data_IF_800178711986
#
_entry.id   IF_800178711986
#
_cell.length_a   1.000
_cell.length_b   1.000
_cell.length_c   1.000
_cell.angle_alpha   90.00
_cell.angle_beta   90.00
_cell.angle_gamma   90.00
#
_symmetry.space_group_name_H-M   'P 1'
#
loop_
_entity.id
_entity.type
_entity.pdbx_description
1 polymer ?
#
# COMPACT_ATOMS: atom_id res chain seq x y z
N UNK A 1 -7.15 18.55 15.61
CA UNK A 1 -8.43 18.06 14.93
C UNK A 1 -8.78 18.73 13.66
N UNK A 2 -7.67 19.27 12.99
CA UNK A 2 -7.93 20.27 11.61
C UNK A 2 -7.35 18.82 10.10
N UNK A 3 -6.32 18.67 11.11
CA UNK A 3 -5.78 17.40 10.04
C UNK A 3 -6.35 16.09 10.28
N UNK A 4 -7.18 15.57 11.39
CA UNK A 4 -7.94 14.35 10.92
C UNK A 4 -9.39 14.35 10.06
N UNK A 5 -9.56 15.67 9.91
CA UNK A 5 -10.94 15.96 8.55
C UNK A 5 -9.80 16.12 7.35
N UNK A 6 -9.15 17.40 7.11
CA UNK A 6 -8.53 17.64 6.08
C UNK A 6 -6.88 16.67 6.33
N UNK A 7 -6.62 15.61 5.81
CA UNK A 7 -5.54 14.94 6.23
C UNK A 7 -4.64 15.59 5.19
N UNK A 8 -2.80 15.58 5.39
CA UNK A 8 -2.46 16.30 3.66
C UNK A 8 -2.68 15.19 2.68
N UNK A 9 -1.86 15.90 1.75
CA UNK A 9 -2.17 15.44 0.27
C UNK A 9 -0.87 14.92 -0.06
N UNK A 10 -0.67 13.49 -0.37
CA UNK A 10 0.33 13.03 -0.87
C UNK A 10 1.06 14.29 -2.43
N UNK A 11 2.03 14.06 -2.77
CA UNK A 11 2.80 14.16 -3.94
C UNK A 11 2.38 14.51 -4.97
N UNK A 12 1.65 13.41 -5.75
CA UNK A 12 0.97 13.00 -6.83
C UNK A 12 -0.47 12.75 -6.93
N UNK A 13 -1.13 13.44 -5.32
CA UNK A 13 -2.21 14.10 -5.31
C UNK A 13 -2.89 15.46 -5.79
N UNK A 14 -1.46 16.36 -6.09
CA UNK A 14 -1.76 17.98 -5.84
C UNK A 14 -1.83 17.51 -7.74
N UNK A 15 -1.14 17.38 -8.50
CA UNK A 15 -1.74 17.26 -9.95
C UNK A 15 -2.88 16.94 -10.39
N UNK A 16 -3.18 15.85 -9.51
CA UNK A 16 -5.11 15.45 -9.96
C UNK A 16 -5.72 16.10 -9.59
N UNK A 17 -5.76 16.62 -8.23
CA UNK A 17 -6.60 17.26 -7.64
C UNK A 17 -6.77 18.82 -8.91
N UNK A 18 -5.80 19.23 -9.01
CA UNK A 18 -5.59 20.28 -9.81
C UNK A 18 -6.74 20.28 -11.24
N UNK A 19 -5.96 18.94 -12.15
CA UNK A 19 -7.10 18.67 -13.09
C UNK A 19 -8.76 18.68 -12.92
N UNK A 20 -8.96 17.42 -11.84
CA UNK A 20 -10.43 17.58 -11.07
C UNK A 20 -10.86 18.80 -10.47
N UNK A 21 -10.16 20.10 -10.25
CA UNK A 21 -10.67 20.89 -10.32
C UNK A 21 -11.03 21.80 -11.39
N UNK A 22 -9.74 21.92 -12.31
CA UNK A 22 -10.51 22.57 -13.64
C UNK A 22 -11.28 22.05 -14.18
N UNK A 23 -11.53 20.56 -14.40
CA UNK A 23 -13.03 19.96 -15.16
C UNK A 23 -14.11 20.15 -14.32
N UNK A 24 -13.72 20.25 -12.90
CA UNK A 24 -15.58 20.63 -12.34
C UNK A 24 -15.78 22.32 -12.55
N UNK A 25 -15.08 22.93 -12.71
CA UNK A 25 -15.17 23.90 -13.02
C UNK A 25 -15.74 24.36 -14.71
N UNK A 26 -15.26 23.56 -15.36
CA UNK A 26 -15.52 24.02 -17.44
C UNK A 26 -17.31 23.07 -16.74
N UNK A 27 -17.41 21.66 -15.81
CA UNK A 27 -18.29 20.90 -15.77
C UNK A 27 -19.85 21.64 -15.15
N UNK A 28 -19.54 22.88 -14.47
CA UNK A 28 -20.24 23.80 -13.69
C UNK A 28 -21.13 24.98 -14.96
N UNK A 29 -19.99 25.43 -15.76
CA UNK A 29 -20.08 26.19 -17.30
C UNK A 29 -21.03 25.67 -18.32
N UNK A 30 -21.21 24.55 -18.41
CA UNK A 30 -21.95 23.54 -18.99
C UNK A 30 -23.26 23.58 -18.39
N UNK A 31 -23.69 22.98 -17.11
CA UNK A 31 -24.70 22.47 -16.17
C UNK A 31 -24.57 22.03 -15.21
N UNK A 32 -25.54 23.07 -14.13
CA UNK A 32 -25.17 22.81 -12.62
C UNK A 32 -25.21 21.39 -11.87
N UNK A 33 -25.73 20.61 -12.50
CA UNK A 33 -26.04 19.07 -12.62
C UNK A 33 -24.43 18.25 -12.24
N UNK A 34 -24.23 18.73 -13.64
CA UNK A 34 -22.63 17.95 -13.91
C UNK A 34 -21.47 18.16 -12.99
N UNK A 35 -21.50 19.97 -12.41
CA UNK A 35 -20.92 20.84 -11.41
C UNK A 35 -20.93 19.88 -10.79
N UNK A 36 -21.84 19.60 -10.28
CA UNK A 36 -22.33 19.14 -8.60
C UNK A 36 -21.56 17.69 -8.81
N UNK A 37 -21.76 16.75 -9.43
CA UNK A 37 -20.86 15.14 -9.97
C UNK A 37 -19.42 15.39 -10.06
N UNK A 38 -19.13 16.93 -10.60
CA UNK A 38 -17.49 16.84 -10.95
C UNK A 38 -17.28 17.50 -8.89
N UNK A 39 -17.89 18.18 -8.46
CA UNK A 39 -17.25 18.57 -7.13
C UNK A 39 -17.43 17.33 -6.06
N UNK A 40 -18.45 16.59 -6.39
CA UNK A 40 -18.30 15.24 -5.26
C UNK A 40 -16.92 14.10 -6.13
N UNK A 41 -17.10 14.19 -7.22
CA UNK A 41 -15.08 13.55 -7.74
C UNK A 41 -14.20 14.12 -7.32
N UNK A 42 -14.41 15.24 -7.01
CA UNK A 42 -12.95 16.39 -6.75
C UNK A 42 -12.84 16.10 -5.30
N UNK A 43 -13.80 15.56 -4.40
CA UNK A 43 -13.67 15.63 -3.23
C UNK A 43 -13.02 14.13 -2.87
N UNK A 44 -13.84 13.22 -3.81
CA UNK A 44 -13.27 11.56 -3.89
C UNK A 44 -11.92 11.80 -4.57
N UNK A 45 -11.38 12.48 -5.21
CA UNK A 45 -10.03 12.01 -5.18
C UNK A 45 -8.70 13.06 -4.68
N UNK A 46 -9.51 14.00 -3.58
CA UNK A 46 -8.32 14.58 -2.84
C UNK A 46 -8.68 13.22 -1.18
N UNK A 47 -9.49 12.34 -1.39
CA UNK A 47 -9.48 11.92 -0.23
C UNK A 47 -8.89 10.48 -0.14
N UNK A 48 -8.97 9.88 -1.89
CA UNK A 48 -7.80 9.23 -2.84
C UNK A 48 -6.58 9.18 -2.35
N UNK A 49 -5.83 10.65 -3.03
CA UNK A 49 -4.62 10.80 -2.67
C UNK A 49 -4.21 11.42 -0.72
N UNK A 50 -4.85 11.48 -0.07
CA UNK A 50 -4.54 11.62 1.23
C UNK A 50 -3.60 10.54 2.13
N UNK A 51 -2.59 11.49 2.27
CA UNK A 51 -1.46 10.75 3.08
C UNK A 51 -1.37 11.38 4.73
N UNK A 52 -2.13 10.61 5.23
CA UNK A 52 -2.20 11.31 7.52
C UNK A 52 -1.27 10.83 7.84
N UNK A 53 -1.27 11.18 8.74
CA UNK A 53 0.19 11.18 9.55
C UNK A 53 -0.14 9.92 10.65
N UNK A 54 0.92 9.18 10.64
CA UNK A 54 0.55 7.21 10.96
C UNK A 54 1.72 7.45 12.38
N UNK A 55 1.19 6.83 13.83
CA UNK A 55 1.62 6.65 14.82
C UNK A 55 2.11 5.18 15.14
N UNK A 56 3.05 4.75 14.34
CA UNK A 56 3.45 3.34 14.42
C UNK A 56 4.22 3.16 16.63
N UNK A 57 4.01 1.87 16.50
CA UNK A 57 4.23 1.39 17.85
C UNK A 57 5.47 1.83 18.56
N UNK A 58 6.69 1.89 17.04
CA UNK A 58 8.01 1.88 17.05
C UNK A 58 8.46 0.65 18.22
N UNK A 59 8.36 -0.32 18.08
CA UNK A 59 8.71 -1.97 18.43
C UNK A 59 9.12 -2.82 17.23
N UNK A 60 10.08 -3.04 17.35
CA UNK A 60 10.51 -4.28 16.44
C UNK A 60 10.20 -5.77 16.94
N UNK A 61 9.84 -5.41 17.70
CA UNK A 61 9.31 -6.70 17.89
C UNK A 61 7.37 -7.11 17.42
N UNK A 62 6.86 -6.13 17.01
CA UNK A 62 5.84 -6.25 16.17
C UNK A 62 6.21 -5.54 14.51
N UNK A 63 5.23 -6.67 13.69
CA UNK A 63 5.19 -5.92 12.25
C UNK A 63 3.53 -5.27 11.99
N UNK A 64 3.90 -3.88 11.90
CA UNK A 64 2.67 -3.25 11.76
C UNK A 64 1.79 -3.30 10.21
N UNK A 65 0.71 -3.40 9.79
CA UNK A 65 0.49 -3.37 8.12
C UNK A 65 0.58 -2.19 7.58
N UNK A 66 1.45 -2.69 6.24
CA UNK A 66 1.99 -1.95 4.83
C UNK A 66 0.97 -1.23 4.47
N UNK A 67 -0.74 -1.46 4.75
CA UNK A 67 -1.71 -0.57 3.83
C UNK A 67 -2.90 -0.43 4.44
N UNK A 68 -3.31 0.61 3.86
CA UNK A 68 -5.12 0.69 4.68
C UNK A 68 -6.04 -0.06 4.09
N UNK A 69 -7.16 -1.41 4.78
CA UNK A 69 -7.38 -2.06 4.18
C UNK A 69 -8.18 -2.97 4.88
N UNK A 70 -8.51 -4.01 4.19
CA UNK A 70 -9.14 -5.54 4.52
C UNK A 70 -7.94 -6.60 4.28
N UNK A 71 -7.52 -7.10 5.40
CA UNK A 71 -6.63 -8.74 4.77
C UNK A 71 -7.76 -9.41 4.06
N UNK A 72 -7.51 -9.85 3.11
CA UNK A 72 -7.90 -10.63 1.99
C UNK A 72 -7.42 -12.48 2.22
N UNK A 73 -6.31 -12.25 2.43
CA UNK A 73 -5.59 -13.68 2.40
C UNK A 73 -4.39 -13.65 3.51
N UNK A 74 -4.59 -15.28 4.12
CA UNK A 74 -3.10 -15.06 5.09
C UNK A 74 -3.03 -16.93 4.38
N UNK A 75 -1.69 -16.55 4.33
CA UNK A 75 -0.91 -18.15 3.88
C UNK A 75 0.25 -18.41 4.19
N UNK A 76 0.63 -19.67 4.07
CA UNK A 76 1.66 -20.08 4.29
C UNK A 76 2.18 -20.14 2.53
N UNK A 77 3.29 -19.62 2.08
CA UNK A 77 3.96 -20.06 0.95
C UNK A 77 5.37 -19.40 0.40
N UNK A 78 5.73 -20.22 -0.44
CA UNK A 78 7.18 -19.43 -0.81
C UNK A 78 7.49 -18.29 -1.29
N UNK A 79 8.80 -17.82 -0.88
CA UNK A 79 8.92 -16.38 -0.97
C UNK A 79 8.73 -15.89 -2.72
N UNK A 80 8.73 -14.62 -3.32
CA UNK A 80 8.78 -13.60 -4.21
C UNK A 80 10.16 -14.42 -5.22
N UNK A 81 10.07 -15.45 -6.15
CA UNK A 81 11.41 -15.76 -7.12
C UNK A 81 12.28 -14.62 -7.63
N UNK A 82 11.76 -13.52 -8.22
CA UNK A 82 12.13 -12.33 -8.43
C UNK A 82 13.23 -11.99 -7.46
N UNK A 83 13.06 -12.03 -6.11
CA UNK A 83 14.08 -11.18 -5.16
C UNK A 83 14.76 -12.57 -4.67
N UNK A 84 14.89 -13.28 -4.60
CA UNK A 84 15.48 -14.99 -4.77
C UNK A 84 15.45 -15.62 -3.12
N UNK A 85 13.56 -15.59 -2.93
CA UNK A 85 13.12 -15.58 -1.90
C UNK A 85 12.44 -17.28 -1.93
N UNK A 86 12.53 -18.04 -3.27
CA UNK A 86 11.64 -19.15 -3.28
C UNK A 86 11.97 -20.12 -2.72
N UNK A 87 13.52 -19.88 -1.51
CA UNK A 87 13.89 -21.62 -1.44
C UNK A 87 13.29 -21.87 0.16
N UNK A 88 12.97 -20.91 0.55
CA UNK A 88 12.47 -21.31 1.80
C UNK A 88 10.73 -20.75 2.20
N UNK A 89 9.64 -21.01 3.07
CA UNK A 89 8.28 -20.77 3.29
C UNK A 89 8.17 -19.83 4.07
N UNK A 90 7.21 -18.28 4.09
CA UNK A 90 7.29 -17.61 4.77
C UNK A 90 5.66 -17.55 4.77
N UNK A 91 5.49 -16.72 6.05
CA UNK A 91 4.21 -16.20 6.13
C UNK A 91 3.49 -15.19 5.32
N UNK A 92 2.55 -15.12 4.11
CA UNK A 92 1.78 -14.01 3.57
C UNK A 92 0.48 -13.48 4.12
N UNK A 93 0.52 -12.37 3.93
CA UNK A 93 -0.14 -11.73 4.88
C UNK A 93 -0.94 -10.52 3.71
N UNK A 94 -1.97 -10.51 2.82
CA UNK A 94 -2.51 -9.94 1.73
C UNK A 94 -3.54 -8.53 2.34
N UNK A 95 -3.07 -7.70 2.20
CA UNK A 95 -4.19 -6.78 2.25
C UNK A 95 -4.73 -5.97 1.16
N UNK A 96 -6.09 -6.36 1.04
CA UNK A 96 -6.65 -5.52 -0.46
C UNK A 96 -7.31 -3.71 0.15
N UNK A 97 -6.73 -3.02 -0.54
CA UNK A 97 -6.96 -1.83 -0.85
C UNK A 97 -8.08 -1.58 -1.72
N UNK A 98 -9.51 -1.21 -0.97
CA UNK A 98 -10.65 -0.62 -2.10
C UNK A 98 -10.54 0.88 -2.28
N UNK A 99 -11.58 1.34 -3.71
CA UNK A 99 -10.57 2.66 -4.03
C UNK A 99 -11.30 4.05 -2.72
N UNK A 100 -11.72 3.70 -1.87
CA UNK A 100 -11.57 4.65 -0.04
C UNK A 100 -10.87 4.41 0.54
N UNK A 101 -9.64 3.52 0.50
CA UNK A 101 -8.88 3.41 1.59
C UNK A 101 -7.64 4.82 1.16
N UNK A 102 -6.79 4.45 2.34
CA UNK A 102 -5.31 5.30 2.04
C UNK A 102 -4.53 4.46 1.05
N UNK A 103 -3.83 4.69 -0.05
CA UNK A 103 -3.24 4.32 -0.96
C UNK A 103 -1.66 4.13 -0.65
N UNK A 104 -1.04 5.19 -0.14
CA UNK A 104 0.18 5.29 0.33
C UNK A 104 0.19 3.99 1.30
N UNK A 105 1.65 3.05 1.03
CA UNK A 105 1.98 2.26 1.79
C UNK A 105 3.59 2.35 2.72
N UNK A 106 3.01 1.61 3.91
CA UNK A 106 4.41 1.75 4.98
C UNK A 106 4.84 0.33 4.98
N UNK A 107 6.25 1.30 5.91
CA UNK A 107 7.43 0.15 6.25
C UNK A 107 6.50 -0.51 7.61
N UNK A 108 6.25 -1.91 7.53
CA UNK A 108 6.12 -3.13 8.40
C UNK A 108 6.77 -2.72 9.97
N UNK A 109 8.12 -2.76 10.10
CA UNK A 109 9.10 -3.18 10.82
C UNK A 109 10.61 -2.37 10.22
N UNK A 110 11.19 -1.76 11.31
CA UNK A 110 12.54 -1.01 10.99
C UNK A 110 13.67 -1.84 10.07
N UNK A 111 14.51 -1.28 9.16
CA UNK A 111 15.37 -2.40 7.95
C UNK A 111 15.88 -1.44 7.37
N UNK A 112 16.47 -1.81 6.73
CA UNK A 112 17.16 -1.74 5.39
C UNK A 112 16.92 -2.51 4.20
N UNK A 113 16.51 -1.59 2.97
CA UNK A 113 16.49 -2.17 1.96
C UNK A 113 17.41 -2.91 1.31
N UNK A 114 17.25 -3.93 0.68
CA UNK A 114 18.38 -5.00 0.16
C UNK A 114 18.08 -5.09 -1.51
N UNK A 115 17.09 -4.57 -2.35
CA UNK A 115 16.54 -5.01 -3.24
C UNK A 115 15.52 -4.39 -3.98
N UNK A 116 15.35 -3.91 -4.67
CA UNK A 116 13.41 -3.68 -5.32
C UNK A 116 13.94 -4.11 -6.79
N UNK A 117 12.53 -4.75 -7.08
CA UNK A 117 12.27 -5.00 -8.20
C UNK A 117 10.79 -4.46 -8.18
N UNK A 118 11.21 -4.47 -10.01
CA UNK A 118 9.99 -3.94 -10.53
C UNK A 118 9.55 -4.66 -11.77
N UNK A 119 8.50 -5.28 -11.85
CA UNK A 119 7.82 -6.33 -12.85
C UNK A 119 7.24 -5.43 -13.44
N UNK A 120 6.55 -4.86 -14.87
CA UNK A 120 5.45 -4.87 -16.01
C UNK A 120 4.32 -6.01 -15.56
N UNK A 121 3.49 -5.41 -15.86
CA UNK A 121 2.26 -6.66 -16.19
C UNK A 121 0.51 -5.97 -16.30
N UNK A 122 -0.30 -6.99 -16.13
CA UNK A 122 -1.44 -6.57 -17.02
C UNK A 122 -2.14 -6.11 -15.22
N UNK A 123 -3.44 -5.86 -15.39
CA UNK A 123 -4.25 -4.91 -14.58
C UNK A 123 -5.59 -5.65 -14.57
N UNK A 124 -5.93 -7.09 -13.86
CA UNK A 124 -6.49 -7.39 -13.26
C UNK A 124 -6.87 -7.31 -11.90
N UNK A 125 -8.35 -7.94 -11.76
CA UNK A 125 -8.63 -7.33 -10.30
C UNK A 125 -7.70 -8.09 -9.26
N UNK A 126 -7.19 -7.28 -8.75
CA UNK A 126 -6.03 -7.18 -7.19
C UNK A 126 -6.51 -8.36 -6.34
N UNK A 127 -8.14 -8.45 -5.65
CA UNK A 127 -8.72 -9.47 -4.90
C UNK A 127 -8.48 -10.69 -5.58
N UNK A 128 -7.93 -11.00 -6.69
CA UNK A 128 -7.76 -12.13 -7.21
C UNK A 128 -6.32 -13.04 -6.64
N UNK A 129 -5.72 -14.42 -6.39
CA UNK A 129 -4.67 -14.45 -6.68
C UNK A 129 -4.31 -14.63 -7.23
N UNK A 130 -4.37 -15.17 -8.33
CA UNK A 130 -4.05 -14.59 -9.76
C UNK A 130 -3.13 -13.47 -9.89
N UNK A 131 -3.47 -12.53 -9.77
CA UNK A 131 -2.97 -11.16 -9.53
C UNK A 131 -1.77 -10.75 -9.04
N UNK A 132 -0.74 -12.35 -8.10
CA UNK A 132 0.17 -11.97 -7.83
C UNK A 132 1.28 -12.15 -8.77
N UNK A 133 0.98 -12.77 -9.78
CA UNK A 133 1.75 -13.44 -10.72
C UNK A 133 1.49 -12.62 -12.02
N UNK A 134 0.72 -11.69 -12.21
CA UNK A 134 0.26 -11.28 -13.80
C UNK A 134 0.18 -9.79 -13.69
N UNK A 135 -0.02 -9.01 -12.65
CA UNK A 135 -0.20 -7.87 -12.58
C UNK A 135 1.23 -6.80 -12.68
N UNK A 136 0.86 -6.13 -13.08
CA UNK A 136 2.25 -5.05 -12.20
C UNK A 136 2.63 -4.87 -11.44
N UNK A 137 3.95 -5.40 -10.55
CA UNK A 137 4.47 -5.32 -9.63
C UNK A 137 5.26 -4.70 -8.97
N UNK A 138 5.81 -4.30 -7.39
CA UNK A 138 7.09 -3.18 -7.08
C UNK A 138 7.24 -4.43 -5.75
N UNK A 139 8.07 -5.38 -6.10
CA UNK A 139 8.76 -5.90 -4.82
C UNK A 139 10.16 -5.32 -4.12
N UNK A 140 9.52 -4.93 -2.89
CA UNK A 140 10.82 -4.92 -2.46
C UNK A 140 11.28 -5.49 -0.79
N UNK A 141 12.37 -5.98 -1.18
CA UNK A 141 12.91 -6.99 -0.01
C UNK A 141 14.12 -6.25 0.80
N UNK A 142 13.95 -6.40 1.98
CA UNK A 142 14.68 -5.35 3.05
C UNK A 142 15.00 -6.47 4.58
N UNK A 143 16.08 -5.91 5.11
CA UNK A 143 16.30 -6.94 6.16
C UNK A 143 16.77 -5.84 7.69
N UNK A 144 15.94 -6.71 8.67
CA UNK A 144 15.57 -5.65 9.60
C UNK A 144 17.12 -5.89 10.75
N UNK A 145 17.29 -5.44 11.59
CA UNK A 145 18.50 -5.10 12.27
C UNK A 145 18.65 -6.32 13.25
N UNK A 146 17.91 -7.49 13.60
CA UNK A 146 18.00 -8.73 13.86
C UNK A 146 18.26 -9.71 12.55
N UNK A 147 18.73 -9.03 11.54
CA UNK A 147 19.02 -10.10 10.33
C UNK A 147 17.57 -10.47 9.51
N UNK A 148 16.57 -10.66 10.04
CA UNK A 148 15.40 -11.13 9.51
C UNK A 148 14.83 -10.74 8.06
N UNK A 149 14.52 -11.38 6.94
CA UNK A 149 14.38 -10.86 5.77
C UNK A 149 12.89 -10.70 5.67
N UNK A 150 12.29 -9.36 4.84
CA UNK A 150 11.00 -9.53 4.99
C UNK A 150 10.60 -8.91 3.12
N UNK A 151 9.52 -9.12 2.39
CA UNK A 151 9.34 -8.67 0.99
C UNK A 151 7.73 -8.03 1.45
N UNK A 152 7.61 -6.79 1.19
CA UNK A 152 6.48 -5.84 0.46
C UNK A 152 6.42 -6.27 -0.78
N UNK A 153 5.49 -6.50 -1.56
CA UNK A 153 4.77 -6.79 -2.69
C UNK A 153 3.96 -5.77 -3.03
N UNK A 154 4.23 -4.63 -3.99
CA UNK A 154 2.78 -3.96 -4.20
C UNK A 154 2.13 -4.30 -5.69
N UNK A 155 1.02 -4.23 -5.90
CA UNK A 155 0.18 -4.69 -6.69
C UNK A 155 -0.26 -4.50 -7.24
N UNK A 156 -0.86 -3.23 -8.61
CA UNK A 156 -1.65 -2.80 -9.05
C UNK A 156 -3.29 -3.57 -9.56
N UNK A 157 -3.85 -3.11 -9.12
CA UNK A 157 -5.33 -3.52 -9.83
C UNK A 157 -6.28 -3.30 -10.85
N UNK A 158 -7.30 -3.82 -11.06
CA UNK A 158 -7.62 -3.39 -12.74
C UNK A 158 -7.97 -1.84 -13.07
N UNK A 159 -8.28 -0.89 -12.33
CA UNK A 159 -8.13 0.41 -12.60
C UNK A 159 -6.21 0.66 -12.23
N UNK A 160 -5.77 0.08 -11.34
CA UNK A 160 -4.65 0.75 -10.97
C UNK A 160 -3.47 0.84 -12.43
N UNK A 161 -3.21 1.97 -12.24
CA UNK A 161 -2.30 2.54 -13.71
C UNK A 161 -0.84 2.62 -13.50
N UNK A 162 -0.58 2.93 -12.46
CA UNK A 162 0.97 2.81 -11.85
C UNK A 162 1.09 2.44 -10.40
N UNK A 163 2.27 1.79 -10.10
CA UNK A 163 2.85 2.02 -8.95
C UNK A 163 4.31 3.00 -8.66
N UNK A 164 3.71 3.92 -7.50
CA UNK A 164 5.42 4.98 -7.31
C UNK A 164 5.96 3.86 -6.19
N UNK A 165 7.08 3.93 -6.29
CA UNK A 165 7.88 3.63 -5.63
C UNK A 165 8.65 4.70 -4.84
N UNK A 166 8.94 4.58 -3.69
CA UNK A 166 9.67 6.68 -3.09
C UNK A 166 10.63 6.06 -2.85
N UNK A 167 11.54 4.84 -2.18
CA UNK A 167 12.64 4.37 -1.49
C UNK A 167 13.15 3.69 -2.41
N UNK A 168 14.69 3.42 -2.44
CA UNK A 168 15.79 3.36 -2.79
C UNK A 168 16.23 1.91 -2.27
N UNK A 169 17.00 1.03 -2.88
CA UNK A 169 18.43 0.45 -2.52
C UNK A 169 18.96 0.92 -1.53
N UNK A 170 19.62 0.36 -0.41
CA UNK A 170 21.02 0.64 0.55
C UNK A 170 19.71 1.66 1.37
N UNK A 171 18.40 2.31 1.45
CA UNK A 171 18.18 2.97 2.25
C UNK A 171 17.63 2.34 3.83
N UNK A 172 18.12 3.28 4.80
CA UNK A 172 17.47 2.77 6.08
C UNK A 172 16.03 3.45 6.21
N UNK A 173 14.89 2.57 6.58
CA UNK A 173 13.39 2.81 6.88
C UNK A 173 13.94 2.72 8.53
N UNK A 174 12.35 3.53 9.16
CA UNK A 174 11.90 3.32 10.25
C UNK A 174 10.39 2.41 10.38
N UNK A 175 9.88 2.12 11.32
CA UNK A 175 8.65 1.67 11.07
C UNK A 175 7.74 2.27 10.78
N UNK A 176 6.74 2.10 9.89
CA UNK A 176 5.48 3.63 9.93
C UNK A 176 6.18 4.56 8.40
N UNK A 177 7.24 4.52 8.22
CA UNK A 177 7.85 5.28 7.01
C UNK A 177 7.29 5.08 5.64
N UNK A 178 7.33 5.98 4.75
CA UNK A 178 6.27 5.40 3.13
C UNK A 178 7.44 4.93 2.33
N UNK A 179 6.64 4.28 1.57
CA UNK A 179 7.37 3.86 0.59
C UNK A 179 6.93 3.93 -1.01
N UNK A 180 5.61 4.60 -0.45
CA UNK A 180 5.40 4.84 -2.19
C UNK A 180 3.52 4.80 -2.00
N UNK A 181 3.20 5.00 -3.53
CA UNK A 181 1.52 4.81 -3.29
C UNK A 181 1.68 3.85 -4.62
N UNK A 182 0.37 3.59 -4.75
CA UNK A 182 -0.15 2.19 -5.56
C UNK A 182 -2.05 3.30 -6.00
N UNK A 183 -1.83 3.72 -7.12
CA UNK A 183 -3.10 4.47 -8.08
C UNK A 183 -4.32 3.24 -8.31
N UNK A 184 -5.51 3.63 -7.61
CA UNK A 184 -6.68 3.14 -7.60
C UNK A 184 -6.95 1.70 -7.31
N UNK A 185 -7.18 0.84 -6.58
CA UNK A 185 -7.75 0.07 -6.47
C UNK A 185 -6.53 -1.42 -6.52
N UNK A 186 -6.09 -2.11 -5.17
CA UNK A 186 -4.83 -2.63 -5.44
C UNK A 186 -4.32 -3.25 -4.31
N UNK A 187 -3.54 -4.27 -4.13
CA UNK A 187 -3.41 -5.25 -2.85
C UNK A 187 -1.99 -4.76 -2.54
N UNK A 188 -1.52 -5.54 -1.25
CA UNK A 188 0.05 -5.31 -0.72
C UNK A 188 0.48 -6.62 -0.07
N UNK A 189 1.03 -7.64 -0.33
CA UNK A 189 1.38 -8.59 0.67
C UNK A 189 2.80 -8.25 1.21
N UNK A 190 2.54 -8.81 2.44
CA UNK A 190 3.58 -8.38 3.31
C UNK A 190 4.29 -10.05 3.64
N UNK A 191 5.39 -10.35 3.43
CA UNK A 191 6.18 -11.91 3.42
C UNK A 191 7.14 -11.82 4.61
N UNK A 192 7.21 -12.71 5.42
CA UNK A 192 8.03 -13.02 6.76
C UNK A 192 7.98 -13.91 7.16
N UNK A 193 8.62 -13.99 7.87
CA UNK A 193 9.41 -15.24 8.53
C UNK A 193 8.44 -15.81 9.53
N UNK A 194 8.16 -18.16 9.46
CA UNK A 194 7.40 -18.50 10.18
C UNK A 194 7.42 -18.48 11.71
N UNK A 195 8.82 -17.70 12.08
CA UNK A 195 8.65 -17.37 13.82
C UNK A 195 7.50 -16.11 14.40
N UNK A 196 7.01 -15.49 13.36
CA UNK A 196 6.32 -14.25 14.00
C UNK A 196 5.19 -15.13 14.17
N UNK A 197 4.61 -15.02 15.34
CA UNK A 197 3.02 -15.33 15.46
C UNK A 197 1.79 -14.22 15.33
N UNK A 198 1.27 -14.59 14.19
CA UNK A 198 0.10 -13.46 13.45
C UNK A 198 -0.87 -13.44 14.73
N UNK A 199 -1.35 -12.12 14.79
CA UNK A 199 -2.20 -11.06 15.65
C UNK A 199 -3.68 -11.29 14.98
N UNK A 200 -3.32 -10.64 14.10
CA UNK A 200 -4.54 -10.38 12.68
C UNK A 200 -5.27 -11.78 12.10
N UNK A 201 -5.97 -11.59 11.61
CA UNK A 201 -7.28 -11.99 10.52
C UNK A 201 -7.67 -12.13 9.51
N UNK A 202 -7.95 -13.03 8.98
CA UNK A 202 -8.82 -12.91 7.71
C UNK A 202 -10.11 -12.53 7.82
N UNK A 203 -10.26 -11.16 6.84
CA UNK A 203 -11.49 -10.39 6.99
C UNK A 203 -11.40 -9.53 7.70
N UNK A 204 -10.69 -9.20 8.80
CA UNK A 204 -10.06 -7.58 9.72
C UNK A 204 -9.90 -6.90 8.88
N UNK A 205 -10.05 -5.37 9.38
CA UNK A 205 -10.12 -4.43 8.24
C UNK A 205 -8.63 -3.73 9.10
N UNK A 206 -7.83 -3.45 8.59
CA UNK A 206 -6.46 -2.72 9.35
C UNK A 206 -5.86 -1.25 8.49
N UNK A 207 -5.13 -0.84 9.13
CA UNK A 207 -4.70 1.12 9.07
C UNK A 207 -2.68 0.42 8.91
N UNK A 208 -2.48 1.25 7.57
CA UNK A 208 -1.14 1.12 7.65
C UNK A 208 -0.30 2.33 8.21
N UNK A 209 0.85 1.31 9.14
CA UNK A 209 1.61 2.12 10.12
C UNK A 209 1.62 1.79 11.27
N UNK A 210 -0.04 1.30 11.71
CA UNK A 210 -0.61 1.10 13.28
C UNK A 210 -1.31 0.13 13.32
N UNK A 211 -1.82 -0.84 12.66
CA UNK A 211 -2.15 -2.06 13.05
C UNK A 211 -1.58 -2.99 13.22
N UNK A 212 -1.36 -3.93 14.16
CA UNK A 212 -0.26 -4.75 14.41
C UNK A 212 -1.10 -6.20 13.18
N UNK A 213 -0.40 -7.13 12.71
CA UNK A 213 -0.35 -7.88 12.00
C UNK A 213 0.10 -9.19 12.97
N UNK A 214 1.66 -9.16 13.48
CA UNK A 214 1.86 -10.37 14.03
C UNK A 214 3.21 -9.37 14.71
N UNK A 215 3.53 -11.03 15.79
CA UNK A 215 4.60 -10.67 16.86
C UNK A 215 5.59 -11.72 16.86
N UNK A 216 6.64 -11.26 17.51
CA UNK A 216 8.37 -12.02 17.27
C UNK A 216 8.22 -12.69 18.75
#
# INVERSE_FOLDING_TARGET
>A
MFNIIFPPLHKEGYRMLAIAVIVTMLLILINKILGAIGFILTIWVYYFFRDPERYPINDDSFLVSPADGIISLIANVRGPKELNMENREYQRVSVFMNVFNCHVNRVPITGKIDEIFYKPGKFINASLDKASEDNERNLIKYTNGSGKTFAIVQIAGLIARRIICEVKQGQNLNQGDRIGIIRFGSRVDLYFDNEYKLLAKQGQTVVAGESLLAKI
#
